data_IF_607870061856
#
_entry.id   IF_607870061856
#
_cell.length_a   1.000
_cell.length_b   1.000
_cell.length_c   1.000
_cell.angle_alpha   90.00
_cell.angle_beta   90.00
_cell.angle_gamma   90.00
#
_symmetry.space_group_name_H-M   'P 1'
#
loop_
_entity.id
_entity.type
_entity.pdbx_description
1 polymer ?
#
# COMPACT_ATOMS: atom_id res chain seq x y z
N UNK A 1 0.09 -9.65 4.96
CA UNK A 1 -0.28 -8.50 4.40
C UNK A 1 0.18 -8.71 2.79
N UNK A 2 1.51 -9.52 2.67
CA UNK A 2 1.68 -9.74 1.49
C UNK A 2 1.13 -10.62 0.73
N UNK A 3 0.49 -12.22 2.02
CA UNK A 3 -0.13 -13.63 1.43
C UNK A 3 -1.37 -13.11 0.88
N UNK A 4 -2.24 -11.93 1.09
CA UNK A 4 -3.58 -11.43 0.75
C UNK A 4 -3.59 -10.75 -0.35
N UNK A 5 -2.69 -9.74 -0.50
CA UNK A 5 -2.43 -9.43 -2.04
C UNK A 5 -1.81 -10.17 -3.25
N UNK A 6 -1.07 -11.62 -2.99
CA UNK A 6 -0.94 -12.36 -3.72
C UNK A 6 -1.93 -13.49 -3.68
N UNK A 7 -3.05 -13.64 -2.99
CA UNK A 7 -4.20 -14.33 -3.12
C UNK A 7 -5.86 -13.34 -3.87
N UNK A 8 -5.44 -12.44 -3.61
CA UNK A 8 -7.04 -11.27 -4.30
C UNK A 8 -6.82 -10.51 -4.75
N UNK A 9 -5.25 -10.04 -5.32
CA UNK A 9 -4.78 -8.54 -6.05
C UNK A 9 -4.75 -7.66 -5.34
N UNK A 10 -4.93 -7.60 -4.26
CA UNK A 10 -5.25 -6.35 -3.63
C UNK A 10 -5.30 -6.78 -1.82
N UNK A 11 -4.77 -5.86 -1.16
CA UNK A 11 -5.16 -5.73 0.38
C UNK A 11 -5.93 -4.53 1.22
N UNK A 12 -6.55 -4.07 1.82
CA UNK A 12 -6.76 -3.30 2.46
C UNK A 12 -6.94 -3.49 3.87
N UNK A 13 -6.46 -2.26 4.78
CA UNK A 13 -6.16 -2.07 5.91
C UNK A 13 -4.70 -2.29 6.39
N UNK A 14 -3.83 -1.78 5.85
CA UNK A 14 -2.93 -1.65 6.07
C UNK A 14 -1.99 -0.24 6.58
N UNK A 15 -2.44 -0.67 7.69
CA UNK A 15 -1.93 0.60 8.37
C UNK A 15 -0.76 0.42 9.29
N UNK A 16 -0.04 1.59 9.64
CA UNK A 16 0.63 1.90 10.62
C UNK A 16 1.47 3.22 10.23
N UNK A 17 2.57 3.03 11.10
CA UNK A 17 3.47 5.23 11.43
C UNK A 17 4.31 5.11 10.13
N UNK A 18 4.58 5.96 9.83
CA UNK A 18 5.51 6.52 9.21
C UNK A 18 5.71 7.95 9.09
N UNK A 19 6.95 8.27 8.98
CA UNK A 19 7.54 9.78 9.37
C UNK A 19 7.66 10.17 7.99
N UNK A 20 7.70 11.47 7.77
CA UNK A 20 7.67 12.17 6.67
C UNK A 20 9.02 12.70 6.12
N UNK A 21 9.56 12.99 5.13
CA UNK A 21 10.49 13.55 4.92
C UNK A 21 10.92 14.94 5.76
N UNK A 22 10.06 15.45 6.34
CA UNK A 22 10.31 17.01 7.12
C UNK A 22 10.21 16.13 8.91
N UNK A 23 9.88 15.00 8.86
CA UNK A 23 10.45 14.24 10.06
C UNK A 23 8.99 14.24 11.63
N UNK A 24 7.99 14.79 10.39
CA UNK A 24 6.64 14.64 11.01
C UNK A 24 5.74 12.95 11.10
N UNK A 25 5.44 12.35 11.96
CA UNK A 25 5.08 11.17 12.32
C UNK A 25 3.39 11.30 11.85
N UNK A 26 2.69 9.96 10.89
CA UNK A 26 1.67 10.30 10.51
C UNK A 26 1.09 8.38 10.42
N UNK A 27 -0.23 8.14 10.81
CA UNK A 27 -0.82 7.04 10.86
C UNK A 27 -1.00 6.93 8.97
N UNK A 28 -0.70 5.77 8.78
CA UNK A 28 -1.60 5.55 6.93
C UNK A 28 -2.67 4.62 7.52
N UNK A 29 -3.27 4.56 6.52
CA UNK A 29 -4.62 3.31 6.75
C UNK A 29 -4.66 3.60 5.06
N UNK A 30 -3.78 2.18 3.93
CA UNK A 30 -3.91 2.25 2.72
C UNK A 30 -4.60 0.92 2.17
N UNK A 31 -5.07 1.16 1.21
CA UNK A 31 -5.42 -0.44 -0.02
C UNK A 31 -4.03 -0.41 -0.81
N UNK A 32 -3.37 -1.39 -0.68
CA UNK A 32 -2.22 -2.02 -1.50
C UNK A 32 -2.33 -3.15 -2.48
N UNK A 33 -1.49 -2.81 -3.95
CA UNK A 33 -2.29 -4.15 -4.70
C UNK A 33 -1.38 -3.91 -5.51
N UNK A 34 -0.26 -4.96 -6.11
CA UNK A 34 0.39 -5.41 -6.97
C UNK A 34 0.38 -4.90 -8.65
N UNK A 35 1.10 -4.22 -9.21
CA UNK A 35 1.02 -4.26 -10.07
C UNK A 35 1.82 -5.05 -11.23
N UNK A 36 0.99 -5.39 -12.01
CA UNK A 36 1.66 -6.92 -13.08
C UNK A 36 1.77 -6.19 -14.12
N UNK A 37 2.19 -7.09 -15.04
CA UNK A 37 2.94 -6.92 -16.12
C UNK A 37 1.49 -7.05 -16.74
N UNK A 38 1.01 -6.17 -18.49
CA UNK A 38 0.02 -6.39 -19.20
C UNK A 38 -0.28 -7.90 -19.12
N UNK A 39 0.33 -9.19 -19.14
CA UNK A 39 0.33 -10.12 -20.03
C UNK A 39 -0.03 -11.06 -18.62
N UNK A 40 0.03 -10.43 -17.07
CA UNK A 40 -0.38 -11.00 -15.84
C UNK A 40 0.96 -11.86 -15.32
N UNK A 41 1.77 -12.01 -15.72
CA UNK A 41 2.86 -12.88 -15.49
C UNK A 41 3.96 -12.66 -14.26
N UNK A 42 4.15 -11.47 -14.62
CA UNK A 42 5.30 -10.70 -13.70
C UNK A 42 4.71 -9.50 -12.80
N UNK A 43 5.32 -9.49 -11.27
CA UNK A 43 4.98 -8.23 -11.08
C UNK A 43 6.00 -7.22 -11.46
N UNK A 44 5.53 -6.09 -11.69
CA UNK A 44 6.19 -4.60 -11.82
C UNK A 44 6.66 -3.89 -10.45
N UNK A 45 5.67 -3.97 -9.66
CA UNK A 45 5.94 -3.53 -8.14
C UNK A 45 4.66 -3.73 -7.30
N UNK A 46 4.21 -2.68 -6.40
CA UNK A 46 2.95 -2.30 -5.66
C UNK A 46 2.89 -1.03 -5.94
N UNK A 47 1.42 -0.76 -5.74
CA UNK A 47 0.69 0.56 -5.59
C UNK A 47 -0.24 0.42 -4.37
N UNK A 48 0.04 1.71 -3.62
CA UNK A 48 -0.59 1.97 -2.57
C UNK A 48 -1.67 3.38 -2.66
N UNK A 49 -2.94 2.87 -2.54
CA UNK A 49 -3.74 4.20 -2.09
C UNK A 49 -4.14 4.36 -0.79
N UNK A 50 -4.02 5.76 0.04
CA UNK A 50 -4.67 5.93 1.26
C UNK A 50 -5.51 6.83 0.90
N UNK A 51 -6.50 6.57 2.33
CA UNK A 51 -8.02 6.81 1.75
C UNK A 51 -7.98 8.28 2.67
N UNK A 52 -7.00 8.49 3.55
CA UNK A 52 -7.11 9.77 4.53
C UNK A 52 -5.86 9.59 5.00
N UNK A 53 -4.71 11.03 5.02
CA UNK A 53 -3.93 11.14 5.48
C UNK A 53 -3.63 12.38 5.88
N UNK A 54 -4.11 11.74 7.29
CA UNK A 54 -4.67 13.04 8.50
C UNK A 54 -3.17 13.44 9.15
N UNK A 55 -2.71 14.36 8.66
CA UNK A 55 -1.38 14.90 9.47
C UNK A 55 -1.62 15.49 11.02
N UNK A 56 -0.83 14.78 11.50
CA UNK A 56 -0.72 14.41 13.14
C UNK A 56 -0.44 16.23 14.08
#
# INVERSE_FOLDING_TARGET
FVKMVEEKGFSTGYSGIRVSAEGNCFRINATLWNLMSSDGKRKLGQAACFRTVPYL
#
